data_IF_217932017033
#
_entry.id   IF_217932017033
#
_cell.length_a   1.000
_cell.length_b   1.000
_cell.length_c   1.000
_cell.angle_alpha   90.00
_cell.angle_beta   90.00
_cell.angle_gamma   90.00
#
_symmetry.space_group_name_H-M   'P 1'
#
loop_
_entity.id
_entity.type
_entity.pdbx_description
1 polymer ?
#
# COMPACT_ATOMS: atom_id res chain seq x y z
N UNK A 1 27.47 -3.27 11.51
CA UNK A 1 27.42 -2.00 10.97
C UNK A 1 26.14 -1.61 10.95
N UNK A 2 25.37 -0.75 12.00
CA UNK A 2 24.29 0.49 11.77
C UNK A 2 24.48 1.18 10.83
N UNK A 3 23.45 1.60 9.56
CA UNK A 3 23.93 2.40 8.33
C UNK A 3 24.17 3.94 10.08
N UNK A 4 24.29 4.74 8.96
CA UNK A 4 24.69 6.23 10.11
C UNK A 4 23.60 7.08 10.02
N UNK A 5 22.90 6.37 9.05
CA UNK A 5 21.60 7.32 8.70
C UNK A 5 21.00 6.90 8.70
N UNK A 6 19.97 6.51 9.38
CA UNK A 6 18.47 5.89 9.58
C UNK A 6 17.20 7.37 9.81
N UNK A 7 16.02 6.39 9.12
CA UNK A 7 14.81 6.98 9.68
C UNK A 7 13.70 5.62 9.58
N UNK A 8 12.93 5.49 10.59
CA UNK A 8 11.81 5.26 10.81
C UNK A 8 11.14 5.21 10.40
N UNK A 9 10.01 4.52 9.83
CA UNK A 9 8.62 4.91 8.82
C UNK A 9 7.80 3.62 9.51
N UNK A 10 6.35 4.23 9.97
CA UNK A 10 5.05 3.81 10.52
C UNK A 10 5.69 2.99 11.62
N UNK A 11 6.08 2.60 12.40
CA UNK A 11 6.30 2.09 13.45
C UNK A 11 7.57 2.81 14.47
N UNK A 12 6.89 3.41 15.32
CA UNK A 12 7.88 4.17 16.39
C UNK A 12 8.52 3.38 17.32
N UNK A 13 10.32 3.78 16.87
CA UNK A 13 11.23 3.01 17.81
C UNK A 13 11.05 3.34 19.68
N UNK A 14 11.61 2.50 20.41
CA UNK A 14 11.43 2.88 21.75
C UNK A 14 12.37 3.45 22.10
N UNK A 15 13.47 4.39 21.22
CA UNK A 15 14.43 5.09 21.03
C UNK A 15 14.33 5.98 20.73
N UNK A 16 14.91 7.26 20.79
CA UNK A 16 14.75 8.92 20.19
C UNK A 16 15.66 8.64 18.64
N UNK A 17 15.16 8.19 17.42
CA UNK A 17 15.54 8.24 16.29
C UNK A 17 14.52 8.80 15.39
N UNK A 18 14.78 10.13 14.26
CA UNK A 18 14.06 10.59 12.80
C UNK A 18 13.33 9.36 12.83
N UNK A 19 11.93 10.23 12.88
CA UNK A 19 10.41 9.22 12.12
C UNK A 19 9.77 9.74 11.64
N UNK A 20 9.33 9.11 11.05
CA UNK A 20 7.70 9.14 10.29
C UNK A 20 6.71 8.27 10.05
N UNK A 21 5.14 8.93 10.30
CA UNK A 21 4.75 7.90 10.82
C UNK A 21 2.94 8.54 10.51
N UNK A 22 1.98 8.11 11.10
CA UNK A 22 0.49 8.07 10.82
C UNK A 22 0.04 8.90 12.60
N UNK A 23 -0.52 9.55 12.65
CA UNK A 23 -1.76 9.76 13.71
C UNK A 23 -2.67 8.70 13.75
N UNK A 24 -2.38 7.74 14.90
CA UNK A 24 -3.30 6.41 15.15
C UNK A 24 -3.97 7.22 16.29
N UNK A 25 -3.99 7.99 17.47
CA UNK A 25 -4.67 8.86 18.02
C UNK A 25 -6.18 9.08 16.96
N UNK A 26 -5.85 10.12 16.30
CA UNK A 26 -6.56 10.57 15.29
C UNK A 26 -7.33 9.52 14.96
N UNK A 27 -6.93 8.47 13.84
CA UNK A 27 -7.74 7.30 13.68
C UNK A 27 -8.60 6.86 14.49
N UNK A 28 -8.30 6.50 15.40
CA UNK A 28 -9.78 5.66 16.42
C UNK A 28 -10.25 6.93 16.98
N UNK A 29 -9.88 8.32 17.23
CA UNK A 29 -10.92 9.31 17.48
C UNK A 29 -11.98 9.50 16.48
N UNK A 30 -11.71 9.20 15.01
CA UNK A 30 -12.58 9.81 13.98
C UNK A 30 -13.55 8.36 13.47
N UNK A 31 -12.90 7.07 14.09
CA UNK A 31 -13.71 5.39 13.90
C UNK A 31 -14.57 5.84 14.90
N UNK A 32 -14.59 5.84 16.73
CA UNK A 32 -15.48 6.40 17.51
C UNK A 32 -16.13 7.33 17.16
N UNK A 33 -16.14 8.40 16.45
CA UNK A 33 -17.26 9.32 15.90
C UNK A 33 -18.04 8.91 15.17
N UNK A 34 -17.72 8.04 14.12
CA UNK A 34 -18.46 6.90 13.01
C UNK A 34 -18.75 6.27 13.73
N UNK A 35 -18.67 5.62 14.98
CA UNK A 35 -19.74 4.72 15.48
C UNK A 35 -20.81 5.76 16.28
N UNK A 36 -20.55 6.76 17.13
CA UNK A 36 -21.28 7.50 17.51
C UNK A 36 -22.41 8.29 16.43
N UNK A 37 -21.96 8.67 15.32
CA UNK A 37 -23.02 9.11 14.53
C UNK A 37 -23.96 8.01 13.54
N UNK A 38 -23.39 6.56 13.56
CA UNK A 38 -24.77 5.65 13.71
C UNK A 38 -25.68 5.24 14.33
N UNK A 39 -25.57 5.64 15.34
CA UNK A 39 -26.09 5.29 16.59
C UNK A 39 -25.99 3.88 17.21
N UNK A 40 -24.47 2.92 17.46
CA UNK A 40 -24.33 1.93 17.72
C UNK A 40 -24.65 2.22 19.58
N UNK A 41 -24.95 0.87 20.24
CA UNK A 41 -25.06 0.57 21.34
C UNK A 41 -24.09 -0.48 21.76
N UNK A 42 -23.63 -1.07 20.91
CA UNK A 42 -22.77 -2.52 21.13
C UNK A 42 -21.53 -2.68 20.70
N UNK A 43 -20.29 -2.26 20.39
CA UNK A 43 -19.49 -2.48 20.14
C UNK A 43 -17.97 -3.55 20.71
N UNK A 44 -17.59 -3.37 19.55
CA UNK A 44 -16.24 -4.49 19.58
C UNK A 44 -15.22 -3.62 19.54
N UNK A 45 -14.44 -3.29 19.79
CA UNK A 45 -13.18 -2.68 19.52
C UNK A 45 -11.63 -4.01 19.96
N UNK A 46 -10.95 -3.57 18.58
CA UNK A 46 -10.17 -5.03 18.30
C UNK A 46 -8.93 -4.32 18.29
N UNK A 47 -7.80 -4.50 18.95
CA UNK A 47 -6.57 -4.20 18.96
C UNK A 47 -5.60 -5.06 18.84
N UNK A 48 -3.88 -4.99 18.41
CA UNK A 48 -2.80 -5.49 18.87
C UNK A 48 -2.44 -5.55 20.24
N UNK A 49 -0.84 -5.80 20.26
CA UNK A 49 -0.85 -5.12 21.73
C UNK A 49 -0.49 -3.88 21.93
N UNK A 50 -1.19 -3.59 23.01
CA UNK A 50 -1.25 -2.08 23.47
C UNK A 50 0.52 -1.57 24.00
N UNK A 51 1.51 -2.54 23.88
CA UNK A 51 2.54 -2.44 24.35
C UNK A 51 3.37 -1.61 23.35
N UNK A 52 2.53 -1.82 21.62
CA UNK A 52 2.95 -1.10 20.34
C UNK A 52 2.78 0.16 20.19
N UNK A 53 2.61 1.21 20.14
CA UNK A 53 3.04 2.84 20.37
C UNK A 53 1.57 3.02 19.23
N UNK A 54 1.62 2.57 18.32
CA UNK A 54 -0.04 2.72 17.34
C UNK A 54 -1.10 2.08 17.98
N UNK A 55 -0.73 0.80 18.28
CA UNK A 55 -2.30 0.07 19.13
C UNK A 55 -2.71 0.82 20.11
N UNK A 56 -1.41 1.56 20.93
CA UNK A 56 -2.31 2.44 22.25
C UNK A 56 -2.50 3.96 21.95
N UNK A 57 -1.79 4.62 20.67
CA UNK A 57 -2.51 5.61 20.27
C UNK A 57 -4.20 5.42 19.59
N UNK A 58 -4.26 4.53 19.08
CA UNK A 58 -5.45 3.95 18.37
C UNK A 58 -6.36 3.75 19.35
N UNK A 59 -5.96 3.06 20.48
CA UNK A 59 -7.11 2.52 21.28
C UNK A 59 -7.43 3.94 22.02
N UNK A 60 -6.50 4.45 22.92
CA UNK A 60 -6.15 6.10 23.37
C UNK A 60 -7.65 7.10 22.75
N UNK A 61 -6.93 6.90 21.55
CA UNK A 61 -8.17 7.70 20.34
C UNK A 61 -9.41 7.71 20.47
N UNK A 62 -9.85 6.03 19.99
CA UNK A 62 -11.34 5.49 20.21
C UNK A 62 -12.04 5.97 21.65
N UNK A 63 -10.92 5.24 22.61
CA UNK A 63 -11.30 5.31 23.80
C UNK A 63 -12.03 6.97 24.30
N UNK A 64 -11.10 8.06 24.13
CA UNK A 64 -11.18 9.37 24.17
C UNK A 64 -12.64 10.06 23.62
N UNK A 65 -13.10 9.02 22.81
CA UNK A 65 -14.38 9.92 22.29
C UNK A 65 -15.55 9.01 22.57
N UNK A 66 -15.19 7.23 22.44
CA UNK A 66 -16.33 6.21 22.56
C UNK A 66 -16.36 6.14 24.19
N UNK A 67 -15.33 6.23 24.98
CA UNK A 67 -15.15 6.13 26.37
C UNK A 67 -16.57 6.46 27.30
N UNK A 68 -16.56 7.59 27.09
CA UNK A 68 -17.92 8.61 27.78
C UNK A 68 -19.24 8.23 27.02
N UNK A 69 -19.62 7.75 26.03
CA UNK A 69 -20.55 7.62 25.07
C UNK A 69 -21.82 7.27 25.93
N UNK A 70 -21.41 6.33 26.72
CA UNK A 70 -22.50 5.00 27.45
C UNK A 70 -22.73 4.18 26.68
N UNK A 71 -21.83 3.85 24.81
CA UNK A 71 -21.62 2.50 24.67
C UNK A 71 -21.28 1.74 25.51
N UNK A 72 -21.74 0.43 25.29
CA UNK A 72 -21.23 -0.80 25.62
C UNK A 72 -19.86 -1.56 24.46
N UNK A 73 -18.85 -1.17 24.91
CA UNK A 73 -17.42 -1.19 24.35
C UNK A 73 -16.81 -2.82 25.27
N UNK A 74 -16.74 -3.70 24.17
CA UNK A 74 -16.02 -4.45 24.72
C UNK A 74 -14.27 -4.55 23.62
N UNK A 75 -13.72 -4.37 24.25
CA UNK A 75 -12.42 -4.66 23.84
C UNK A 75 -11.50 -5.57 23.82
N UNK A 76 -10.64 -5.97 22.69
CA UNK A 76 -10.07 -7.39 22.69
C UNK A 76 -8.35 -7.09 22.30
N UNK A 77 -7.35 -7.42 23.19
CA UNK A 77 -6.34 -7.58 22.65
C UNK A 77 -5.96 -9.00 21.35
N UNK A 78 -5.17 -9.02 20.81
CA UNK A 78 -5.12 -9.96 19.95
C UNK A 78 -3.97 -10.01 19.27
N UNK A 79 -3.11 -10.91 19.14
CA UNK A 79 -2.00 -11.44 18.31
C UNK A 79 -1.98 -12.30 17.34
N UNK A 80 -0.74 -12.07 16.60
CA UNK A 80 -0.91 -13.58 15.65
C UNK A 80 -0.61 -15.07 16.04
N UNK A 81 -0.80 -15.45 17.20
CA UNK A 81 -0.72 -17.06 17.41
C UNK A 81 -1.89 -16.96 18.58
N UNK A 82 -2.76 -16.05 18.56
CA UNK A 82 -3.91 -16.14 19.43
C UNK A 82 -5.08 -15.52 18.46
N UNK A 83 -4.99 -15.55 17.47
CA UNK A 83 -6.23 -14.71 16.79
C UNK A 83 -7.04 -15.22 16.48
N UNK A 84 -7.31 -16.53 16.14
CA UNK A 84 -8.54 -17.23 16.41
C UNK A 84 -9.49 -17.45 17.50
N UNK A 85 -8.93 -17.84 18.75
CA UNK A 85 -9.44 -17.42 19.74
C UNK A 85 -9.80 -16.47 20.43
N UNK A 86 -8.80 -15.38 20.18
CA UNK A 86 -9.45 -14.30 20.46
C UNK A 86 -10.60 -13.35 19.47
N UNK A 87 -10.50 -13.06 18.67
CA UNK A 87 -11.63 -13.39 17.66
C UNK A 87 -13.03 -13.82 17.96
N UNK A 88 -13.04 -15.54 18.02
CA UNK A 88 -13.74 -15.89 18.77
C UNK A 88 -14.60 -15.53 19.77
N UNK A 89 -13.71 -14.91 20.51
CA UNK A 89 -14.75 -14.61 21.99
C UNK A 89 -15.28 -13.61 22.06
N UNK A 90 -14.71 -12.47 20.58
CA UNK A 90 -15.82 -11.46 20.41
C UNK A 90 -17.39 -11.88 20.10
N UNK A 91 -17.50 -12.84 19.60
CA UNK A 91 -18.89 -13.25 19.56
C UNK A 91 -19.73 -14.30 19.97
N UNK A 92 -19.30 -14.06 21.32
CA UNK A 92 -19.67 -15.06 22.92
C UNK A 92 -21.34 -14.96 22.84
N UNK A 93 -22.21 -14.65 23.93
CA UNK A 93 -23.33 -13.93 24.79
C UNK A 93 -24.47 -13.37 22.81
N UNK A 94 -23.76 -12.42 22.79
CA UNK A 94 -24.44 -11.94 21.71
C UNK A 94 -23.57 -11.28 20.51
N UNK A 95 -23.41 -11.14 19.63
CA UNK A 95 -22.65 -10.44 18.49
C UNK A 95 -22.77 -9.32 18.51
N UNK A 96 -21.64 -8.00 18.10
CA UNK A 96 -21.68 -6.50 18.24
C UNK A 96 -22.18 -6.32 17.15
N UNK A 97 -22.80 -5.40 17.25
CA UNK A 97 -23.00 -4.10 16.18
C UNK A 97 -22.30 -3.82 15.01
N UNK A 98 -20.95 -3.23 15.59
CA UNK A 98 -20.00 -3.13 14.73
C UNK A 98 -18.75 -3.00 15.48
N UNK A 99 -17.55 -3.67 14.82
CA UNK A 99 -16.44 -4.14 15.01
C UNK A 99 -15.60 -2.77 14.37
N UNK A 100 -14.75 -2.40 15.55
CA UNK A 100 -13.51 -1.18 15.14
C UNK A 100 -12.46 -1.94 15.22
N UNK A 101 -11.57 -1.74 14.41
CA UNK A 101 -10.23 -2.81 14.26
C UNK A 101 -8.85 -2.07 13.64
N UNK A 102 -7.79 -1.81 14.81
CA UNK A 102 -6.76 -1.16 14.48
C UNK A 102 -5.94 -1.36 12.92
N UNK A 103 -6.23 -3.00 12.36
CA UNK A 103 -5.03 -3.36 11.44
C UNK A 103 -6.05 -3.84 10.64
N UNK A 104 -6.37 -3.14 9.01
CA UNK A 104 -6.67 -4.05 7.90
C UNK A 104 -6.25 -5.81 7.97
N UNK A 105 -5.55 -6.27 8.33
CA UNK A 105 -5.17 -8.27 8.42
C UNK A 105 -5.95 -8.85 9.70
N UNK A 106 -6.32 -7.94 10.31
CA UNK A 106 -7.21 -8.61 11.85
C UNK A 106 -8.80 -7.93 11.19
N UNK A 107 -8.84 -7.35 10.07
CA UNK A 107 -10.46 -7.51 9.82
C UNK A 107 -11.04 -8.77 8.26
N UNK A 108 -9.68 -8.83 8.20
CA UNK A 108 -9.86 -10.15 6.84
C UNK A 108 -10.27 -11.34 7.77
N UNK A 109 -9.23 -11.60 8.87
CA UNK A 109 -9.21 -12.37 9.86
C UNK A 109 -10.90 -12.80 10.18
N UNK A 110 -11.14 -11.57 11.18
CA UNK A 110 -13.04 -11.62 11.33
C UNK A 110 -13.96 -12.01 10.39
N UNK A 111 -13.43 -11.49 9.42
CA UNK A 111 -14.69 -11.75 8.32
C UNK A 111 -14.66 -13.19 7.79
N UNK A 112 -13.30 -13.61 8.03
CA UNK A 112 -13.27 -14.95 7.07
C UNK A 112 -13.49 -16.25 8.77
N UNK A 113 -13.38 -15.59 9.67
CA UNK A 113 -14.15 -16.55 10.62
C UNK A 113 -15.60 -16.34 11.21
N UNK A 114 -16.28 -15.21 10.85
CA UNK A 114 -17.77 -15.19 10.48
C UNK A 114 -18.22 -15.72 9.83
N UNK A 115 -17.56 -16.03 8.79
CA UNK A 115 -18.35 -16.64 7.61
C UNK A 115 -18.10 -18.10 7.68
N UNK A 116 -17.30 -18.63 8.16
CA UNK A 116 -16.70 -20.22 8.70
C UNK A 116 -17.48 -20.44 9.96
N UNK A 117 -17.85 -20.25 10.75
CA UNK A 117 -18.20 -20.55 12.19
C UNK A 117 -19.73 -19.77 12.62
N UNK A 118 -20.16 -18.69 11.72
CA UNK A 118 -21.49 -18.19 12.48
C UNK A 118 -22.05 -18.05 10.96
N UNK A 119 -23.60 -17.69 11.51
CA UNK A 119 -24.74 -17.90 10.13
C UNK A 119 -25.35 -16.30 10.88
N UNK A 120 -26.12 -15.48 9.56
CA UNK A 120 -26.81 -14.69 9.81
C UNK A 120 -26.00 -13.32 9.32
N UNK A 121 -26.56 -12.14 10.04
CA UNK A 121 -25.92 -10.71 9.37
C UNK A 121 -24.53 -10.20 10.05
N UNK A 122 -23.55 -10.46 9.46
CA UNK A 122 -22.26 -9.52 9.87
C UNK A 122 -22.55 -8.78 10.45
N UNK A 123 -21.59 -8.43 11.83
CA UNK A 123 -21.14 -7.23 12.23
C UNK A 123 -20.58 -6.28 11.00
N UNK A 124 -20.89 -4.70 10.81
CA UNK A 124 -20.04 -3.85 10.59
C UNK A 124 -18.76 -3.91 10.90
N UNK A 125 -18.01 -3.94 9.80
CA UNK A 125 -16.56 -3.61 9.99
C UNK A 125 -16.07 -2.43 9.57
N UNK A 126 -15.13 -1.87 10.67
CA UNK A 126 -14.69 -0.51 10.61
C UNK A 126 -12.64 -0.83 10.72
N UNK A 127 -12.19 -0.46 9.52
CA UNK A 127 -10.72 -0.79 10.11
C UNK A 127 -9.46 -0.10 9.49
N UNK A 128 -8.96 0.43 10.18
CA UNK A 128 -7.81 1.11 9.62
C UNK A 128 -7.25 0.16 8.37
N UNK A 129 -6.62 0.84 7.62
CA UNK A 129 -6.12 0.36 6.20
C UNK A 129 -5.04 1.03 5.47
N UNK A 130 -3.97 0.17 4.99
CA UNK A 130 -3.14 1.00 3.88
C UNK A 130 -4.41 1.09 3.15
N UNK A 131 -3.99 2.59 1.77
CA UNK A 131 -4.45 2.88 0.94
C UNK A 131 -4.18 1.78 0.11
N UNK A 132 -4.84 1.42 -0.92
CA UNK A 132 -5.38 0.36 -1.79
C UNK A 132 -5.45 -1.04 -1.14
N UNK A 133 -5.98 -1.15 -0.35
CA UNK A 133 -6.47 -2.71 0.07
C UNK A 133 -8.12 -3.00 -0.59
N UNK A 134 -7.52 -4.22 -0.95
CA UNK A 134 -8.41 -4.77 -2.28
C UNK A 134 -10.29 -4.29 -1.28
N UNK A 135 -11.18 -3.92 -1.54
CA UNK A 135 -12.73 -4.28 -1.98
C UNK A 135 -13.23 -5.07 -1.88
N UNK A 136 -12.65 -6.17 -2.03
CA UNK A 136 -13.34 -7.32 -1.66
C UNK A 136 -14.23 -7.33 -0.50
N UNK A 137 -14.79 -6.76 0.67
CA UNK A 137 -15.00 -6.99 1.59
C UNK A 137 -15.60 -5.84 1.92
N UNK A 138 -17.19 -5.72 2.52
CA UNK A 138 -17.87 -4.69 2.30
C UNK A 138 -17.15 -3.91 4.24
N UNK A 139 -15.88 -4.01 4.16
CA UNK A 139 -15.52 -3.03 5.13
C UNK A 139 -15.24 -1.28 5.36
N UNK A 140 -15.87 -0.78 6.08
CA UNK A 140 -15.90 0.93 6.67
C UNK A 140 -14.32 0.80 6.51
N UNK A 141 -13.38 1.45 5.50
CA UNK A 141 -12.05 1.70 5.12
C UNK A 141 -11.43 2.69 5.87
N UNK A 142 -10.95 3.35 6.94
CA UNK A 142 -10.32 4.60 7.61
C UNK A 142 -8.37 3.99 6.68
N UNK A 143 -8.39 5.13 5.74
CA UNK A 143 -7.06 5.24 5.01
C UNK A 143 -6.38 6.08 5.50
N UNK A 144 -4.90 5.12 5.36
CA UNK A 144 -3.57 5.81 5.55
C UNK A 144 -2.85 6.11 4.14
N UNK A 145 -2.28 7.08 3.88
CA UNK A 145 -1.34 7.54 2.76
C UNK A 145 -0.61 7.10 3.51
N UNK A 146 0.44 5.42 2.40
CA UNK A 146 1.35 4.85 2.61
C UNK A 146 2.77 5.84 1.43
N UNK A 147 2.06 5.94 0.71
CA UNK A 147 2.99 6.51 -0.54
C UNK A 147 3.51 7.75 0.07
N UNK A 148 2.36 8.55 0.60
CA UNK A 148 2.95 9.96 1.31
C UNK A 148 3.98 9.88 2.18
N UNK A 149 4.05 8.65 3.04
CA UNK A 149 4.57 8.29 4.32
C UNK A 149 6.56 7.70 3.47
N UNK A 150 6.21 7.19 2.99
CA UNK A 150 7.53 6.92 1.90
C UNK A 150 8.01 7.99 1.27
N UNK A 151 7.36 8.76 0.77
CA UNK A 151 7.89 9.94 -0.28
C UNK A 151 8.75 10.25 1.33
N UNK A 152 8.31 11.21 2.67
CA UNK A 152 8.15 12.31 3.45
C UNK A 152 9.53 11.67 4.33
N UNK A 153 9.37 9.82 4.39
CA UNK A 153 10.61 8.99 4.92
C UNK A 153 11.92 9.39 4.06
N UNK A 154 12.04 9.28 2.71
CA UNK A 154 13.06 9.77 1.88
C UNK A 154 13.52 10.68 2.25
N UNK A 155 12.71 11.68 2.15
CA UNK A 155 13.20 13.14 2.24
C UNK A 155 13.61 13.25 3.37
N UNK A 156 13.30 13.15 4.46
CA UNK A 156 13.68 13.11 6.18
C UNK A 156 15.59 12.40 5.78
N UNK A 157 16.04 11.21 5.05
CA UNK A 157 16.55 10.77 5.12
C UNK A 157 17.81 11.68 4.13
N UNK A 158 17.18 12.08 2.57
CA UNK A 158 18.07 13.05 2.04
C UNK A 158 18.90 14.20 3.14
N UNK A 159 17.82 14.45 3.62
CA UNK A 159 18.44 15.51 4.21
C UNK A 159 19.09 15.45 5.26
N UNK A 160 19.04 14.38 6.15
CA UNK A 160 20.14 14.30 7.37
C UNK A 160 21.48 13.58 6.69
N UNK A 161 21.70 13.10 5.77
CA UNK A 161 22.64 13.06 4.87
C UNK A 161 23.46 14.29 4.18
N UNK A 162 22.41 15.28 3.37
CA UNK A 162 22.74 16.54 3.38
C UNK A 162 23.83 17.42 4.24
N UNK A 163 22.65 17.15 5.70
CA UNK A 163 23.16 18.09 6.69
C UNK A 163 24.86 17.57 6.95
N UNK A 164 25.20 16.33 7.53
CA UNK A 164 25.93 15.71 7.17
C UNK A 164 27.09 16.51 6.38
N UNK A 165 27.00 16.37 5.02
CA UNK A 165 28.28 16.77 3.80
C UNK A 165 28.01 18.04 4.55
N UNK A 166 27.51 19.00 5.14
CA UNK A 166 27.44 20.36 4.90
C UNK A 166 28.36 20.54 6.32
N UNK A 167 28.36 19.75 7.31
CA UNK A 167 28.47 20.19 9.09
C UNK A 167 30.19 19.96 8.51
N UNK A 168 30.19 19.37 7.73
CA UNK A 168 32.14 19.08 7.76
C UNK A 168 33.17 20.17 7.13
N UNK A 169 31.88 21.07 6.38
CA UNK A 169 32.77 22.62 5.42
C UNK A 169 32.18 24.01 6.25
N UNK A 170 31.64 23.59 7.54
CA UNK A 170 31.44 25.06 8.47
C UNK A 170 31.01 24.96 10.03
N UNK A 171 31.44 26.21 10.16
CA UNK A 171 31.37 26.04 11.84
C UNK A 171 30.08 26.51 11.81
N UNK A 172 29.60 26.93 13.26
CA UNK A 172 28.06 27.22 13.48
C UNK A 172 27.25 28.21 13.22
N UNK A 173 26.54 28.35 12.26
CA UNK A 173 25.78 28.70 11.57
C UNK A 173 24.21 28.64 12.02
N UNK A 174 23.29 29.94 12.06
CA UNK A 174 22.27 29.40 12.89
C UNK A 174 21.31 29.21 11.88
N UNK A 175 19.97 28.15 12.33
CA UNK A 175 19.38 27.85 11.80
C UNK A 175 18.04 28.59 11.23
N UNK A 176 17.42 28.72 10.28
CA UNK A 176 16.33 29.29 9.52
C UNK A 176 15.21 28.01 9.91
N UNK A 177 14.24 28.36 10.52
CA UNK A 177 12.83 27.30 10.59
C UNK A 177 12.22 27.43 9.00
N UNK A 178 12.08 25.82 8.61
CA UNK A 178 10.98 26.15 7.85
C UNK A 178 9.57 25.92 8.21
N UNK A 179 8.80 27.09 7.85
CA UNK A 179 7.79 27.50 8.05
C UNK A 179 6.50 26.64 7.46
N UNK A 180 6.24 25.41 7.92
CA UNK A 180 4.88 24.75 7.59
C UNK A 180 4.70 23.78 9.13
N UNK A 181 3.95 24.37 10.21
CA UNK A 181 3.79 23.38 11.11
C UNK A 181 2.04 23.10 11.20
N UNK A 182 1.72 22.07 11.04
CA UNK A 182 0.49 21.48 11.12
C UNK A 182 0.45 20.35 11.40
N UNK A 183 -0.02 20.45 12.99
CA UNK A 183 -0.04 19.31 13.91
C UNK A 183 0.17 19.11 15.26
N UNK A 184 -0.42 19.34 16.02
CA UNK A 184 0.09 19.55 17.34
C UNK A 184 1.54 18.45 17.66
N UNK A 185 2.41 18.85 18.38
CA UNK A 185 3.66 17.93 18.38
C UNK A 185 3.21 17.77 20.45
N UNK A 186 2.91 16.33 20.58
CA UNK A 186 2.97 15.36 21.13
C UNK A 186 4.46 14.59 21.64
N UNK A 187 5.21 15.14 21.41
CA UNK A 187 6.38 14.62 21.28
C UNK A 187 7.51 14.87 22.44
N UNK A 188 7.75 14.28 23.44
CA UNK A 188 9.17 14.42 24.65
C UNK A 188 10.40 15.48 23.30
N UNK A 189 10.96 16.27 23.97
CA UNK A 189 12.09 17.08 23.59
C UNK A 189 13.49 15.78 23.40
N UNK A 190 13.22 15.28 21.93
CA UNK A 190 14.38 14.69 21.33
C UNK A 190 15.26 14.86 20.67
N UNK A 191 14.79 16.14 20.47
CA UNK A 191 16.33 16.94 19.10
C UNK A 191 16.18 16.06 17.68
N UNK A 192 15.45 14.51 17.89
CA UNK A 192 15.42 14.51 16.50
C UNK A 192 13.59 14.50 15.70
N UNK A 193 13.46 14.91 14.60
CA UNK A 193 12.14 15.04 13.77
C UNK A 193 11.36 13.88 14.00
N UNK A 194 9.82 14.43 14.77
CA UNK A 194 8.94 13.24 14.28
C UNK A 194 8.09 13.94 13.74
N UNK A 195 7.50 13.61 12.41
CA UNK A 195 6.86 13.98 11.53
C UNK A 195 5.41 12.91 11.29
N UNK A 196 4.61 13.27 11.65
CA UNK A 196 2.82 12.90 11.52
C UNK A 196 2.59 13.39 10.51
N UNK A 197 1.87 12.33 9.79
CA UNK A 197 1.56 12.18 8.56
C UNK A 197 -0.29 12.60 8.65
N UNK A 198 -0.86 13.69 7.86
CA UNK A 198 -2.04 13.61 7.88
C UNK A 198 -3.08 12.21 7.24
N UNK A 199 -3.85 11.81 8.26
CA UNK A 199 -4.73 10.83 7.26
C UNK A 199 -5.81 10.86 6.15
N UNK A 200 -5.79 9.97 5.42
CA UNK A 200 -6.79 10.36 4.73
C UNK A 200 -8.13 9.81 4.94
N UNK A 201 -8.32 9.60 5.86
CA UNK A 201 -9.33 9.29 6.37
C UNK A 201 -10.66 8.48 5.53
N UNK A 202 -11.54 8.51 6.13
CA UNK A 202 -12.75 7.73 5.18
C UNK A 202 -13.02 8.51 3.44
N UNK A 203 -12.52 7.43 2.68
CA UNK A 203 -12.43 7.69 1.11
C UNK A 203 -12.92 7.00 0.30
N UNK A 204 -13.69 7.42 -0.74
CA UNK A 204 -14.12 6.57 -1.60
C UNK A 204 -13.08 7.16 -3.05
N UNK A 205 -12.36 6.12 -3.27
CA UNK A 205 -11.41 5.81 -4.47
C UNK A 205 -11.58 6.13 -5.59
N UNK A 206 -13.01 5.74 -5.67
CA UNK A 206 -13.83 5.67 -6.95
C UNK A 206 -15.04 6.65 -6.66
N UNK A 207 -14.75 7.39 -6.35
CA UNK A 207 -16.07 8.37 -6.31
C UNK A 207 -16.14 9.43 -7.62
N UNK A 208 -14.82 9.01 -8.31
CA UNK A 208 -14.67 9.93 -9.62
C UNK A 208 -14.87 9.14 -10.94
N UNK A 209 -14.80 7.92 -10.53
CA UNK A 209 -14.72 7.03 -11.50
C UNK A 209 -16.15 7.67 -12.69
N UNK A 210 -15.28 7.32 -13.74
CA UNK A 210 -16.19 8.63 -15.06
C UNK A 210 -17.53 6.96 -15.42
N UNK A 211 -18.71 7.20 -15.11
CA UNK A 211 -19.92 6.22 -15.57
C UNK A 211 -19.80 6.23 -17.48
N UNK A 212 -19.50 5.46 -18.21
CA UNK A 212 -19.15 4.96 -19.23
C UNK A 212 -21.06 4.83 -20.03
N UNK A 213 -21.10 5.52 -21.33
CA UNK A 213 -22.28 5.64 -21.61
C UNK A 213 -22.85 4.19 -22.11
N UNK A 214 -21.85 3.30 -22.63
CA UNK A 214 -21.79 1.86 -22.92
C UNK A 214 -21.36 0.87 -22.10
N UNK A 215 -22.43 -0.16 -21.78
CA UNK A 215 -22.23 -1.01 -21.31
C UNK A 215 -21.40 -2.50 -21.58
N UNK A 216 -20.73 -2.06 -22.53
CA UNK A 216 -20.10 -3.10 -23.15
C UNK A 216 -19.48 -3.83 -22.75
N UNK A 217 -19.38 -5.57 -22.43
CA UNK A 217 -18.32 -5.82 -21.97
C UNK A 217 -16.84 -5.80 -22.22
N UNK A 218 -15.73 -5.74 -21.13
CA UNK A 218 -14.38 -5.61 -21.50
C UNK A 218 -13.73 -6.95 -21.08
N UNK A 219 -12.83 -7.33 -22.01
CA UNK A 219 -11.92 -8.33 -22.26
C UNK A 219 -10.84 -8.03 -21.73
N UNK A 220 -10.22 -8.54 -20.58
CA UNK A 220 -8.68 -8.29 -20.22
C UNK A 220 -8.08 -9.86 -20.55
N UNK A 221 -7.13 -9.67 -21.13
CA UNK A 221 -5.89 -10.56 -21.14
C UNK A 221 -4.93 -10.24 -20.32
N UNK A 222 -4.49 -10.67 -19.02
CA UNK A 222 -3.57 -10.83 -18.41
C UNK A 222 -2.60 -11.82 -17.78
N UNK A 223 -1.19 -11.49 -17.50
CA UNK A 223 -0.42 -12.69 -17.22
C UNK A 223 -0.39 -13.43 -15.83
N UNK A 224 -0.28 -14.53 -15.31
CA UNK A 224 -0.69 -15.13 -14.44
C UNK A 224 0.64 -14.43 -13.28
N UNK A 225 -0.20 -13.70 -11.99
CA UNK A 225 1.02 -12.88 -11.58
C UNK A 225 0.15 -12.52 -10.50
N UNK A 226 0.62 -12.05 -8.99
CA UNK A 226 -0.41 -11.60 -7.94
C UNK A 226 -1.06 -9.92 -8.91
N UNK A 227 -0.30 -9.00 -9.15
CA UNK A 227 -0.93 -8.26 -9.95
C UNK A 227 -2.35 -8.90 -10.81
N UNK A 228 -2.25 -9.86 -11.43
CA UNK A 228 -3.45 -10.37 -12.03
C UNK A 228 -4.88 -10.46 -11.45
N UNK A 229 -4.88 -11.36 -9.76
CA UNK A 229 -5.46 -11.36 -8.75
C UNK A 229 -6.11 -9.85 -8.68
N UNK A 230 -5.02 -8.82 -8.41
CA UNK A 230 -5.35 -7.58 -7.88
C UNK A 230 -6.52 -7.07 -9.00
N UNK A 231 -6.11 -6.98 -10.25
CA UNK A 231 -6.76 -6.45 -11.45
C UNK A 231 -8.63 -7.56 -11.05
N UNK A 232 -8.32 -8.40 -11.31
CA UNK A 232 -9.44 -9.62 -10.67
C UNK A 232 -10.64 -8.75 -9.86
N UNK A 233 -10.07 -8.05 -8.64
CA UNK A 233 -10.85 -7.64 -7.53
C UNK A 233 -10.81 -6.37 -8.15
N UNK A 234 -10.60 -5.53 -8.45
CA UNK A 234 -10.75 -4.24 -8.57
C UNK A 234 -11.68 -4.38 -10.06
N UNK A 235 -11.84 -4.93 -10.57
CA UNK A 235 -12.66 -4.93 -11.78
C UNK A 235 -14.12 -5.42 -11.17
N UNK A 236 -14.08 -6.26 -10.45
CA UNK A 236 -15.65 -6.24 -9.81
C UNK A 236 -16.17 -4.55 -9.25
N UNK A 237 -15.36 -4.12 -8.23
CA UNK A 237 -15.82 -2.85 -7.95
C UNK A 237 -16.13 -1.82 -8.78
N UNK A 238 -15.14 -1.77 -10.24
CA UNK A 238 -15.38 -1.09 -11.76
C UNK A 238 -16.48 -1.62 -11.98
N UNK A 239 -16.81 -2.82 -11.95
CA UNK A 239 -18.39 -3.58 -12.81
C UNK A 239 -19.32 -2.99 -11.47
N UNK A 240 -19.70 -3.01 -10.49
CA UNK A 240 -20.42 -2.62 -9.39
C UNK A 240 -20.94 -1.05 -9.38
N UNK A 241 -20.11 -0.26 -9.72
CA UNK A 241 -19.95 1.15 -9.68
C UNK A 241 -20.52 1.59 -11.38
N UNK A 242 -20.04 1.01 -12.25
CA UNK A 242 -20.43 1.85 -13.87
C UNK A 242 -21.43 0.48 -14.39
N UNK A 243 -21.83 -0.62 -13.88
CA UNK A 243 -22.53 -1.81 -14.55
C UNK A 243 -21.79 -2.03 -15.99
N UNK A 244 -20.23 -1.31 -15.87
CA UNK A 244 -19.73 -2.61 -17.18
C UNK A 244 -19.30 -3.88 -16.58
N UNK A 245 -19.34 -4.67 -17.25
CA UNK A 245 -18.68 -5.88 -16.75
C UNK A 245 -17.17 -5.88 -17.62
N UNK A 246 -16.38 -6.85 -16.96
CA UNK A 246 -15.42 -6.92 -17.08
C UNK A 246 -14.67 -8.31 -16.75
N UNK A 247 -14.17 -8.91 -18.07
CA UNK A 247 -14.03 -10.33 -17.88
C UNK A 247 -12.47 -10.46 -17.91
N UNK A 248 -12.04 -11.29 -17.04
CA UNK A 248 -10.45 -10.51 -16.80
C UNK A 248 -9.63 -12.80 -17.03
N UNK A 249 -9.01 -12.65 -18.18
CA UNK A 249 -8.68 -14.20 -18.19
C UNK A 249 -6.96 -13.98 -17.95
N UNK A 250 -6.70 -14.92 -17.66
CA UNK A 250 -5.66 -14.53 -17.06
C UNK A 250 -4.55 -16.04 -17.72
N UNK A 251 -3.36 -16.06 -18.49
CA UNK A 251 -2.42 -16.87 -19.09
C UNK A 251 -1.32 -16.85 -18.17
N UNK A 252 -0.35 -18.11 -18.21
CA UNK A 252 0.95 -18.12 -18.52
C UNK A 252 1.77 -17.60 -19.00
N UNK A 253 3.13 -17.15 -18.85
CA UNK A 253 3.85 -16.37 -19.60
C UNK A 253 4.22 -17.23 -20.71
N UNK A 254 4.11 -17.96 -20.83
CA UNK A 254 4.36 -18.74 -22.42
C UNK A 254 2.98 -18.98 -23.15
N UNK A 255 1.58 -19.13 -22.27
CA UNK A 255 0.37 -19.33 -23.24
C UNK A 255 0.35 -17.76 -23.59
N UNK A 256 0.51 -16.49 -23.09
CA UNK A 256 0.38 -14.90 -23.45
C UNK A 256 0.78 -15.00 -24.52
N UNK A 257 2.60 -15.21 -24.73
CA UNK A 257 3.55 -15.05 -25.50
C UNK A 257 2.85 -15.35 -26.92
N UNK A 258 2.24 -17.04 -26.86
CA UNK A 258 1.75 -17.57 -28.25
C UNK A 258 0.39 -16.57 -28.27
N UNK A 259 -0.46 -16.26 -27.74
CA UNK A 259 -1.97 -15.55 -27.69
C UNK A 259 -0.91 -14.35 -28.90
N UNK A 260 -0.42 -13.54 -28.14
CA UNK A 260 0.12 -12.33 -29.07
C UNK A 260 0.80 -12.49 -30.36
N UNK A 261 1.36 -14.04 -30.36
CA UNK A 261 1.92 -13.69 -31.98
C UNK A 261 1.26 -14.82 -33.00
N UNK A 262 -0.35 -15.04 -32.07
CA UNK A 262 -1.53 -15.17 -33.24
C UNK A 262 -2.60 -14.10 -33.37
N UNK A 263 -2.82 -13.12 -32.24
CA UNK A 263 -3.15 -12.15 -32.02
C UNK A 263 -3.46 -11.28 -33.31
N UNK A 264 -4.59 -10.56 -33.53
CA UNK A 264 -5.11 -9.62 -34.61
C UNK A 264 -5.64 -8.58 -34.39
N UNK A 265 -6.01 -7.61 -35.09
CA UNK A 265 -6.44 -6.39 -34.54
C UNK A 265 -7.88 -6.69 -34.21
N UNK A 266 -8.18 -7.66 -34.46
CA UNK A 266 -10.07 -8.12 -34.47
C UNK A 266 -10.19 -9.29 -33.20
N UNK A 267 -9.13 -9.05 -32.74
CA UNK A 267 -9.25 -9.74 -31.05
C UNK A 267 -10.20 -9.99 -30.26
N UNK A 268 -10.62 -10.75 -29.48
CA UNK A 268 -12.27 -10.56 -28.44
C UNK A 268 -11.65 -9.84 -26.74
N UNK A 269 -10.04 -9.26 -27.42
CA UNK A 269 -9.34 -8.54 -26.07
C UNK A 269 -9.65 -7.46 -25.97
N UNK A 270 -9.95 -6.17 -25.00
CA UNK A 270 -9.93 -4.80 -25.60
C UNK A 270 -8.92 -4.43 -24.73
N UNK A 271 -8.31 -4.84 -23.44
CA UNK A 271 -6.92 -4.63 -22.72
C UNK A 271 -5.93 -5.64 -22.92
N UNK A 272 -5.16 -5.50 -22.78
CA UNK A 272 -3.80 -6.30 -23.22
C UNK A 272 -2.42 -5.79 -22.04
N UNK A 273 -2.19 -6.87 -21.06
CA UNK A 273 -1.16 -6.63 -19.73
C UNK A 273 -0.44 -7.41 -20.46
N UNK A 274 1.15 -6.98 -21.00
CA UNK A 274 1.97 -7.54 -21.48
C UNK A 274 3.65 -7.34 -21.18
N UNK A 275 4.58 -8.00 -21.07
CA UNK A 275 5.62 -7.74 -20.46
C UNK A 275 6.43 -6.44 -21.46
N UNK A 276 6.96 -5.63 -20.06
CA UNK A 276 7.51 -4.33 -20.76
C UNK A 276 8.50 -4.84 -22.18
N UNK A 277 9.61 -5.92 -21.81
CA UNK A 277 10.25 -6.24 -23.14
C UNK A 277 9.66 -6.58 -24.56
N UNK A 278 8.52 -6.77 -24.70
CA UNK A 278 7.63 -7.36 -25.20
C UNK A 278 7.13 -6.00 -26.22
N UNK A 279 7.09 -5.01 -25.50
CA UNK A 279 5.93 -3.40 -25.88
C UNK A 279 6.87 -3.13 -27.30
N UNK A 280 7.59 -3.29 -27.45
CA UNK A 280 8.33 -3.02 -28.52
C UNK A 280 8.00 -3.48 -30.28
N UNK A 281 8.23 -5.02 -29.71
CA UNK A 281 7.98 -6.19 -30.59
C UNK A 281 6.01 -6.05 -31.03
N UNK A 282 5.05 -5.88 -30.00
CA UNK A 282 3.58 -5.71 -30.42
C UNK A 282 3.17 -4.86 -30.74
N UNK A 283 3.88 -3.36 -29.96
CA UNK A 283 2.79 -1.98 -30.27
C UNK A 283 2.63 -1.82 -31.43
N UNK A 284 2.99 -1.88 -32.70
CA UNK A 284 2.38 -1.54 -33.74
C UNK A 284 1.71 -2.77 -34.30
N UNK A 285 1.81 -4.23 -33.74
CA UNK A 285 0.68 -5.16 -34.94
C UNK A 285 -0.35 -5.16 -33.81
N UNK A 286 -0.59 -4.82 -32.99
CA UNK A 286 -1.89 -5.44 -32.02
C UNK A 286 -2.40 -4.12 -31.34
N UNK A 287 -1.33 -3.68 -31.00
CA UNK A 287 -1.79 -2.47 -29.65
C UNK A 287 -2.33 -1.08 -30.65
N UNK A 288 -3.17 -0.62 -30.11
CA UNK A 288 -3.71 0.54 -30.73
C UNK A 288 -2.66 1.77 -29.53
N UNK A 289 -2.06 3.21 -30.18
CA UNK A 289 -1.78 4.19 -29.30
C UNK A 289 -2.58 5.04 -28.60
N UNK A 290 -2.73 4.66 -27.17
CA UNK A 290 -3.76 5.63 -26.11
C UNK A 290 -3.71 6.98 -26.29
N UNK A 291 -2.37 7.64 -27.07
CA UNK A 291 -3.11 9.46 -27.24
C UNK A 291 -4.15 9.42 -28.76
N UNK A 292 -4.35 8.14 -29.35
CA UNK A 292 -5.56 8.28 -30.43
C UNK A 292 -6.60 7.92 -29.83
N UNK A 293 -6.13 7.50 -28.32
CA UNK A 293 -7.79 7.05 -27.93
C UNK A 293 -7.90 8.32 -27.12
N UNK A 294 -7.49 8.57 -26.18
CA UNK A 294 -7.64 9.63 -25.23
C UNK A 294 -6.37 10.52 -25.29
N UNK A 295 -6.58 12.18 -25.89
CA UNK A 295 -5.73 12.66 -25.83
C UNK A 295 -4.85 13.22 -24.86
N UNK A 296 -5.81 13.05 -24.14
CA UNK A 296 -5.50 13.68 -22.26
C UNK A 296 -4.37 12.66 -21.78
N UNK A 297 -3.84 11.54 -22.06
CA UNK A 297 -3.55 10.46 -21.89
C UNK A 297 -1.66 10.50 -21.48
N UNK A 298 -1.67 11.44 -21.64
CA UNK A 298 -0.27 12.04 -21.07
C UNK A 298 -0.08 13.07 -20.09
N UNK A 299 -1.11 13.45 -19.68
CA UNK A 299 -0.88 14.12 -18.05
C UNK A 299 -1.11 12.89 -17.29
N UNK A 300 -1.97 11.73 -17.61
CA UNK A 300 -1.94 10.17 -17.01
C UNK A 300 -0.22 9.96 -16.44
N UNK A 301 0.35 9.94 -17.55
CA UNK A 301 2.00 9.79 -17.25
C UNK A 301 2.62 10.62 -16.22
N UNK A 302 2.14 11.52 -15.87
CA UNK A 302 2.88 12.39 -15.39
C UNK A 302 2.68 12.12 -13.46
N UNK A 303 1.95 11.16 -13.76
CA UNK A 303 1.47 10.57 -11.97
C UNK A 303 2.49 9.32 -11.52
N UNK A 304 3.38 8.96 -13.32
CA UNK A 304 4.45 7.56 -12.85
C UNK A 304 5.55 8.61 -12.69
N UNK A 305 6.76 7.07 -12.36
CA UNK A 305 8.24 7.56 -12.13
C UNK A 305 8.40 8.06 -13.39
N UNK A 306 9.51 9.01 -13.55
CA UNK A 306 9.76 9.36 -14.89
C UNK A 306 10.93 8.20 -15.48
N UNK A 307 11.44 7.45 -14.85
CA UNK A 307 12.58 6.54 -15.17
C UNK A 307 11.83 5.06 -15.66
N UNK A 308 10.61 5.28 -15.52
CA UNK A 308 9.61 3.83 -16.02
C UNK A 308 9.06 4.09 -17.07
N UNK A 309 8.73 5.64 -17.55
CA UNK A 309 8.10 6.43 -18.67
C UNK A 309 8.38 5.40 -19.77
N UNK A 310 9.69 6.05 -20.18
CA UNK A 310 10.09 5.88 -21.41
C UNK A 310 10.25 4.30 -21.59
N UNK A 311 10.14 3.66 -20.89
CA UNK A 311 10.77 1.70 -21.12
C UNK A 311 8.85 1.22 -20.98
N UNK A 312 8.20 1.63 -19.98
CA UNK A 312 6.99 0.83 -20.08
C UNK A 312 5.55 1.52 -21.00
N UNK A 313 6.11 2.48 -21.48
CA UNK A 313 4.73 3.13 -22.08
C UNK A 313 4.95 3.87 -23.76
N UNK A 314 5.86 4.71 -24.06
CA UNK A 314 6.70 5.00 -25.26
C UNK A 314 6.90 4.12 -26.56
N UNK A 315 6.71 4.05 -27.56
CA UNK A 315 7.34 3.40 -28.44
C UNK A 315 7.15 4.32 -29.77
N UNK A 316 8.46 4.53 -30.08
CA UNK A 316 8.45 5.39 -31.55
C UNK A 316 8.09 6.74 -31.15
N UNK A 317 8.26 7.39 -30.15
CA UNK A 317 7.24 8.80 -29.30
C UNK A 317 5.61 8.74 -29.50
N UNK A 318 5.54 7.51 -29.26
CA UNK A 318 4.03 6.80 -29.27
C UNK A 318 3.47 6.84 -27.27
N UNK A 319 2.55 6.59 -27.28
CA UNK A 319 2.54 6.28 -26.32
C UNK A 319 1.09 4.99 -26.10
N UNK A 320 1.45 3.85 -26.03
CA UNK A 320 1.11 2.62 -26.15
C UNK A 320 0.75 2.19 -25.03
N UNK A 321 0.78 1.97 -23.82
CA UNK A 321 0.98 1.47 -22.64
C UNK A 321 0.84 2.23 -21.29
N UNK A 322 0.39 1.78 -20.14
CA UNK A 322 0.72 2.79 -19.00
C UNK A 322 1.32 1.67 -17.86
N UNK A 323 2.29 2.02 -17.51
CA UNK A 323 3.11 1.28 -16.44
C UNK A 323 1.92 0.79 -15.12
N UNK A 324 1.82 -1.04 -14.97
CA UNK A 324 1.04 -1.53 -14.15
C UNK A 324 1.79 -1.56 -13.30
N UNK A 325 3.01 -2.28 -13.34
CA UNK A 325 4.13 -3.23 -11.92
C UNK A 325 5.32 -2.89 -12.26
N UNK A 326 5.98 -1.37 -12.73
CA UNK A 326 7.35 -1.28 -12.74
C UNK A 326 7.56 -2.20 -11.67
N UNK A 327 9.00 -3.11 -11.99
CA UNK A 327 9.99 -3.83 -11.22
C UNK A 327 11.27 -4.00 -11.47
N UNK A 328 12.12 -4.05 -10.64
CA UNK A 328 13.66 -3.80 -10.72
C UNK A 328 14.59 -4.87 -10.89
N UNK A 329 15.34 -5.73 -11.61
CA UNK A 329 16.08 -6.73 -11.56
C UNK A 329 17.40 -6.20 -10.55
N UNK A 330 17.57 -6.78 -9.60
CA UNK A 330 18.30 -6.79 -8.43
C UNK A 330 19.92 -8.21 -8.44
N UNK A 331 20.65 -7.88 -8.78
CA UNK A 331 21.82 -9.29 -9.14
C UNK A 331 21.77 -9.17 -6.98
N UNK A 332 21.72 -10.44 -6.41
CA UNK A 332 22.36 -10.77 -5.04
C UNK A 332 23.29 -11.73 -5.31
N UNK A 333 24.53 -11.96 -4.34
CA UNK A 333 25.88 -12.45 -4.06
C UNK A 333 25.82 -12.54 -2.67
N UNK A 334 26.61 -13.35 -2.42
CA UNK A 334 26.96 -14.23 -1.35
C UNK A 334 28.34 -13.04 -0.94
N UNK A 335 28.27 -11.84 -0.27
CA UNK A 335 28.99 -11.46 -0.19
C UNK A 335 30.94 -11.73 1.29
N UNK A 336 30.12 -12.96 1.82
CA UNK A 336 31.07 -13.81 2.37
C UNK A 336 31.96 -14.44 1.78
N UNK A 337 31.51 -15.16 0.59
CA UNK A 337 32.34 -15.87 -0.49
C UNK A 337 32.82 -14.85 -0.99
N UNK A 338 32.66 -13.75 -1.97
CA UNK A 338 33.75 -12.92 -2.15
C UNK A 338 34.71 -12.28 -1.67
N UNK A 339 34.45 -12.15 0.14
CA UNK A 339 35.25 -11.68 1.07
C UNK A 339 36.37 -12.87 1.42
N UNK A 340 36.10 -14.25 1.36
CA UNK A 340 36.80 -14.83 1.62
C UNK A 340 38.15 -15.09 1.31
N UNK A 341 39.06 -15.24 1.75
CA UNK A 341 40.75 -15.15 1.20
C UNK A 341 41.02 -16.26 0.76
N UNK A 342 40.31 -17.53 0.58
CA UNK A 342 40.13 -18.78 0.32
C UNK A 342 40.01 -19.03 -1.54
N UNK A 343 38.58 -18.13 -1.03
CA UNK A 343 37.99 -18.18 -2.54
C UNK A 343 38.70 -16.98 -3.41
N UNK A 344 39.52 -15.86 -2.68
CA UNK A 344 39.93 -15.17 -3.80
C UNK A 344 41.52 -15.76 -4.21
N UNK A 345 41.44 -16.29 -3.44
CA UNK A 345 43.20 -16.72 -3.65
C UNK A 345 42.86 -17.85 -4.86
N UNK A 346 42.05 -19.12 -4.57
CA UNK A 346 41.43 -19.92 -5.85
C UNK A 346 41.29 -18.94 -6.81
N UNK A 347 40.35 -18.45 -6.57
CA UNK A 347 40.28 -17.56 -8.42
C UNK A 347 41.40 -16.62 -8.60
N UNK A 348 42.16 -16.26 -8.23
CA UNK A 348 43.22 -15.49 -8.43
C UNK A 348 44.26 -16.35 -9.35
N UNK A 349 44.36 -17.42 -8.32
CA UNK A 349 45.31 -18.78 -9.04
C UNK A 349 44.82 -19.21 -10.18
N UNK A 350 43.51 -19.10 -10.37
CA UNK A 350 43.06 -20.10 -11.59
C UNK A 350 42.50 -18.59 -12.98
N UNK A 351 42.56 -17.57 -12.76
CA UNK A 351 42.08 -16.64 -13.48
C UNK A 351 42.78 -16.10 -13.72
N UNK A 352 44.15 -15.23 -12.95
CA UNK A 352 45.34 -14.29 -12.71
C UNK A 352 44.34 -12.79 -12.52
N UNK A 353 43.40 -13.03 -12.17
CA UNK A 353 42.22 -11.19 -11.85
C UNK A 353 41.54 -11.74 -10.39
N UNK A 354 41.39 -10.27 -9.75
CA UNK A 354 40.33 -10.38 -8.11
C UNK A 354 39.16 -10.71 -8.51
N UNK A 355 38.68 -11.64 -7.74
CA UNK A 355 37.54 -11.93 -7.03
C UNK A 355 36.78 -10.80 -7.09
N UNK A 356 35.65 -9.94 -7.66
CA UNK A 356 34.96 -9.36 -7.26
C UNK A 356 33.31 -9.35 -7.80
N UNK A 357 32.50 -8.88 -6.98
CA UNK A 357 31.21 -8.67 -6.95
C UNK A 357 31.09 -7.98 -8.29
#
# INVERSE_FOLDING_TARGET
>A
MLADHVVFAERRPPFAAPYAGFDYHRAGSELALRALERGFSSLCLLTGSLQLPNESDFFNGFMSIAGSSGCRINHIQTDPYRKLQNIMQMFGAAAPQAIFISNYGFAESVKDIWNTFYSGDSPEIYTVSPMFTMPENDFQKYELNYRQLGKVAAECLIQDISKEKKGKKSGPEEIEEPNQRTGQDRGQDSGHPCLLLENSGFRDWFADILIPSSKKPLNVLTLDSPSAYTMRNLSRIYTKKTGVPVNITIYSYEEIYEAFNHMHHDSVFDVLRLDVTWLSWFADKILQPLDQIDPGISSCLDTFLDGTINQYSIVRGRVYALPSTPSVQLLYYRKDLFESPIYRRMYHETYRQELRP
#
